data_IF_538265155724
#
_entry.id   IF_538265155724
#
_cell.length_a   1.000
_cell.length_b   1.000
_cell.length_c   1.000
_cell.angle_alpha   90.00
_cell.angle_beta   90.00
_cell.angle_gamma   90.00
#
_symmetry.space_group_name_H-M   'P 1'
#
loop_
_entity.id
_entity.type
_entity.pdbx_description
1 polymer ?
#
# COMPACT_ATOMS: atom_id res chain seq x y z
N UNK A 1 -22.59 -13.05 2.28
CA UNK A 1 -23.03 -12.47 0.76
C UNK A 1 -23.84 -13.48 0.30
N UNK A 2 -25.00 -13.93 0.92
CA UNK A 2 -26.32 -14.46 -0.24
C UNK A 2 -26.45 -14.37 -1.70
N UNK A 3 -25.84 -15.67 -2.07
CA UNK A 3 -26.75 -15.66 -3.61
C UNK A 3 -25.58 -15.32 -4.58
N UNK A 4 -23.93 -15.27 -3.87
CA UNK A 4 -22.85 -15.44 -5.23
C UNK A 4 -22.64 -16.18 -5.65
N UNK A 5 -22.37 -16.47 -6.84
CA UNK A 5 -22.03 -18.02 -7.53
C UNK A 5 -20.89 -18.38 -6.90
N UNK A 6 -19.95 -17.78 -6.87
CA UNK A 6 -18.50 -18.38 -6.42
C UNK A 6 -18.50 -18.45 -5.02
N UNK A 7 -18.85 -17.33 -4.22
CA UNK A 7 -19.02 -18.01 -2.71
C UNK A 7 -20.05 -18.87 -2.41
N UNK A 8 -20.68 -19.70 -2.80
CA UNK A 8 -21.28 -20.27 -3.18
C UNK A 8 -20.64 -21.72 -3.01
N UNK A 9 -20.25 -21.36 -4.37
CA UNK A 9 -19.12 -22.78 -4.48
C UNK A 9 -18.04 -22.89 -3.18
N UNK A 10 -17.40 -21.76 -3.12
CA UNK A 10 -16.60 -22.10 -2.03
C UNK A 10 -16.96 -22.41 -0.85
N UNK A 11 -18.52 -21.76 -0.47
CA UNK A 11 -19.24 -22.61 0.98
C UNK A 11 -19.44 -23.95 0.83
N UNK A 12 -19.51 -24.78 0.07
CA UNK A 12 -19.38 -26.17 -0.10
C UNK A 12 -18.24 -27.09 -0.25
N UNK A 13 -17.18 -25.87 0.06
CA UNK A 13 -16.18 -27.26 -0.51
C UNK A 13 -15.75 -27.78 1.01
N UNK A 14 -14.79 -28.77 0.96
CA UNK A 14 -14.40 -29.13 2.22
C UNK A 14 -12.75 -29.22 2.29
N UNK A 15 -12.44 -29.98 2.97
CA UNK A 15 -10.98 -30.00 3.41
C UNK A 15 -10.56 -30.91 2.52
N UNK A 16 -9.25 -30.91 1.80
CA UNK A 16 -9.12 -31.76 0.57
C UNK A 16 -9.44 -31.66 -1.38
N UNK A 17 -10.57 -31.22 -1.06
CA UNK A 17 -11.55 -30.14 -2.37
C UNK A 17 -10.60 -29.72 -2.84
N UNK A 18 -10.27 -30.10 -4.62
CA UNK A 18 -10.00 -29.01 -5.20
C UNK A 18 -10.36 -27.64 -5.76
N UNK A 19 -9.44 -27.20 -5.99
CA UNK A 19 -10.02 -25.53 -6.29
C UNK A 19 -8.82 -24.97 -7.70
N UNK A 20 -9.60 -24.40 -8.71
CA UNK A 20 -8.51 -23.71 -10.23
C UNK A 20 -8.59 -22.44 -9.81
N UNK A 21 -7.15 -22.12 -9.71
CA UNK A 21 -6.64 -20.97 -9.54
C UNK A 21 -6.44 -20.42 -10.91
N UNK A 22 -6.87 -19.33 -11.78
CA UNK A 22 -6.00 -18.85 -12.66
C UNK A 22 -4.46 -18.02 -11.53
N UNK A 23 -3.77 -18.09 -13.22
CA UNK A 23 -2.43 -17.44 -12.78
C UNK A 23 -2.65 -15.75 -11.88
N UNK A 24 -1.14 -15.28 -11.36
CA UNK A 24 -1.72 -14.19 -11.27
C UNK A 24 -1.74 -13.37 -11.63
N UNK A 25 -2.82 -12.77 -11.28
CA UNK A 25 -3.26 -10.99 -12.24
C UNK A 25 -2.50 -9.71 -11.16
N UNK A 26 -0.70 -9.71 -12.07
CA UNK A 26 -0.15 -8.53 -11.37
C UNK A 26 -0.72 -6.93 -11.26
N UNK A 27 -1.09 -6.42 -10.35
CA UNK A 27 -1.92 -4.72 -10.17
C UNK A 27 -1.00 -4.14 -10.39
N UNK A 28 -0.77 -3.29 -9.17
CA UNK A 28 0.57 -2.48 -9.12
C UNK A 28 1.40 -2.50 -8.36
N UNK A 29 2.87 -2.15 -9.20
CA UNK A 29 4.01 -2.46 -8.79
C UNK A 29 4.46 -1.53 -7.67
N UNK A 30 4.26 -1.68 -6.21
CA UNK A 30 4.45 -0.42 -4.82
C UNK A 30 5.85 -0.47 -4.77
N UNK A 31 6.82 -1.51 -5.15
CA UNK A 31 8.55 -1.17 -5.02
C UNK A 31 8.62 -0.08 -6.14
N UNK A 32 8.15 -0.64 -7.17
CA UNK A 32 9.15 0.64 -8.30
C UNK A 32 8.21 1.71 -8.12
N UNK A 33 6.98 1.95 -7.40
CA UNK A 33 6.67 3.53 -7.05
C UNK A 33 6.91 4.14 -5.65
N UNK A 34 6.92 3.63 -4.97
CA UNK A 34 7.87 3.73 -3.52
C UNK A 34 9.43 4.01 -4.00
N UNK A 35 10.21 3.97 -4.74
CA UNK A 35 11.74 3.70 -5.04
C UNK A 35 12.50 4.00 -4.47
N UNK A 36 14.07 3.90 -4.92
CA UNK A 36 15.21 3.90 -3.71
C UNK A 36 15.30 4.65 -2.62
N UNK A 37 13.54 5.58 -2.45
CA UNK A 37 13.60 6.44 -0.83
C UNK A 37 14.98 5.84 -0.71
N UNK A 38 14.54 6.89 0.71
CA UNK A 38 15.88 7.14 2.26
C UNK A 38 15.04 6.33 3.02
N UNK A 39 14.02 5.54 2.99
CA UNK A 39 13.29 4.82 3.98
C UNK A 39 12.61 5.35 4.70
N UNK A 40 12.21 6.34 4.35
CA UNK A 40 10.84 7.29 4.75
C UNK A 40 9.59 7.31 4.24
N UNK A 41 9.59 6.63 3.10
CA UNK A 41 8.18 6.44 2.63
C UNK A 41 7.41 5.70 3.57
N UNK A 42 6.18 6.06 3.37
CA UNK A 42 4.58 5.73 3.74
C UNK A 42 3.59 5.27 3.02
N UNK A 43 3.40 3.79 3.49
CA UNK A 43 2.15 3.35 2.63
C UNK A 43 0.96 3.47 3.86
N UNK A 44 -0.23 4.43 3.12
CA UNK A 44 -1.64 4.35 3.96
C UNK A 44 -2.36 3.55 3.16
N UNK A 45 -3.01 2.68 3.88
CA UNK A 45 -4.29 1.69 3.60
C UNK A 45 -5.79 2.21 4.33
N UNK A 46 -6.28 2.48 3.49
CA UNK A 46 -8.00 2.49 3.46
C UNK A 46 -8.73 1.41 2.99
N UNK A 47 -8.96 0.47 3.92
CA UNK A 47 -9.57 -0.89 3.45
C UNK A 47 -11.05 -0.97 4.43
N UNK A 48 -12.12 -1.33 3.20
CA UNK A 48 -13.49 -1.38 3.08
C UNK A 48 -13.67 -3.07 3.35
N UNK A 49 -13.78 -3.87 3.97
CA UNK A 49 -14.08 -4.81 4.32
C UNK A 49 -13.43 -5.88 3.88
N UNK A 50 -13.85 -6.98 3.01
CA UNK A 50 -12.30 -8.31 1.93
C UNK A 50 -11.30 -7.04 1.41
N UNK A 51 -11.66 -5.57 1.33
CA UNK A 51 -10.85 -5.00 0.94
C UNK A 51 -8.93 -4.93 1.49
N UNK A 52 -9.10 -5.46 2.30
CA UNK A 52 -8.07 -5.82 3.51
C UNK A 52 -6.85 -6.66 2.89
N UNK A 53 -7.25 -7.41 1.66
CA UNK A 53 -6.59 -8.44 1.56
C UNK A 53 -5.10 -7.49 0.82
N UNK A 54 -5.22 -6.84 0.02
CA UNK A 54 -4.19 -6.12 -0.48
C UNK A 54 -3.49 -5.29 0.29
N UNK A 55 -3.99 -5.13 1.32
CA UNK A 55 -2.62 -4.18 1.88
C UNK A 55 -2.48 -5.33 2.94
N UNK A 56 -2.77 -6.59 3.29
CA UNK A 56 -1.81 -8.09 3.85
C UNK A 56 -0.84 -7.98 2.62
N UNK A 57 -0.92 -8.38 1.82
CA UNK A 57 -0.17 -8.63 0.72
C UNK A 57 0.94 -7.71 0.69
N UNK A 58 0.38 -6.11 0.26
CA UNK A 58 1.79 -5.11 0.83
C UNK A 58 2.43 -5.10 2.00
N UNK A 59 1.87 -5.34 3.09
CA UNK A 59 2.84 -5.79 4.43
C UNK A 59 3.59 -7.17 4.26
N UNK A 60 3.27 -7.76 3.58
CA UNK A 60 3.97 -9.25 3.66
C UNK A 60 5.05 -8.47 2.84
N UNK A 61 5.12 -8.43 1.45
CA UNK A 61 5.78 -8.03 0.64
C UNK A 61 6.83 -6.85 1.02
N UNK A 62 6.51 -5.66 1.90
CA UNK A 62 7.02 -4.64 1.98
C UNK A 62 7.83 -4.57 3.60
N UNK A 63 7.53 -5.21 4.07
CA UNK A 63 7.57 -5.59 5.27
C UNK A 63 8.37 -6.41 5.96
N UNK A 64 7.96 -8.34 5.12
CA UNK A 64 8.21 -9.27 5.97
C UNK A 64 9.44 -10.39 4.33
N UNK A 65 8.99 -9.27 3.08
CA UNK A 65 9.67 -10.20 2.17
C UNK A 65 11.28 -10.10 2.36
N UNK A 66 12.30 -10.90 2.42
CA UNK A 66 13.73 -10.58 2.30
C UNK A 66 13.97 -9.59 1.25
N UNK A 67 14.39 -8.60 1.77
CA UNK A 67 15.13 -7.16 0.68
C UNK A 67 15.86 -8.17 -0.74
N UNK A 68 15.37 -7.82 -1.84
CA UNK A 68 15.90 -8.57 -2.48
C UNK A 68 17.28 -8.45 -2.45
N UNK A 69 18.65 -9.33 -2.39
CA UNK A 69 19.64 -8.93 -2.68
C UNK A 69 19.92 -8.29 -3.87
N UNK A 70 20.11 -7.11 -4.37
CA UNK A 70 20.28 -6.77 -5.69
C UNK A 70 21.48 -7.71 -6.35
N UNK A 71 20.89 -8.45 -7.41
CA UNK A 71 21.32 -9.26 -8.08
C UNK A 71 21.78 -8.63 -9.16
N UNK A 72 23.52 -8.12 -8.50
CA UNK A 72 24.32 -7.43 -9.54
C UNK A 72 25.27 -7.85 -8.95
N UNK A 73 25.71 -9.47 -9.42
CA UNK A 73 27.19 -9.85 -10.32
C UNK A 73 28.55 -8.94 -8.86
N UNK A 74 28.84 -9.97 -8.02
CA UNK A 74 30.09 -10.04 -7.80
C UNK A 74 31.03 -8.50 -7.68
N UNK A 75 30.33 -7.87 -6.50
CA UNK A 75 31.19 -7.15 -5.50
C UNK A 75 31.12 -7.24 -4.03
N UNK A 76 32.13 -7.58 -2.95
CA UNK A 76 31.67 -7.40 -1.95
C UNK A 76 32.00 -5.85 -1.15
N UNK A 77 30.70 -5.89 -0.97
CA UNK A 77 30.42 -4.39 -0.49
C UNK A 77 29.04 -5.33 0.80
N UNK A 78 29.37 -4.75 1.79
CA UNK A 78 28.39 -4.85 3.02
C UNK A 78 26.62 -4.64 2.31
N UNK A 79 25.72 -5.33 2.19
CA UNK A 79 24.20 -4.95 1.55
C UNK A 79 24.42 -3.81 2.44
N UNK A 80 24.32 -2.31 2.31
CA UNK A 80 23.15 -1.40 3.14
C UNK A 80 21.89 -1.90 3.19
N UNK A 81 21.34 -2.09 4.49
CA UNK A 81 19.92 -2.30 5.12
C UNK A 81 19.29 -1.60 4.04
N UNK A 82 18.50 -2.00 3.17
CA UNK A 82 17.16 -0.97 2.36
C UNK A 82 16.19 -0.35 3.86
N UNK A 83 15.79 0.28 4.41
CA UNK A 83 15.14 0.47 5.27
C UNK A 83 13.89 0.32 5.17
N UNK A 84 12.98 0.13 5.45
CA UNK A 84 11.42 -0.22 5.06
C UNK A 84 10.36 0.98 5.46
N UNK A 85 9.52 0.84 4.45
CA UNK A 85 8.73 2.12 4.98
C UNK A 85 7.49 1.83 5.52
N UNK A 86 7.14 2.77 6.08
CA UNK A 86 5.86 2.63 7.36
C UNK A 86 4.92 2.11 6.84
N UNK A 87 4.03 1.64 7.39
CA UNK A 87 2.53 0.92 6.68
C UNK A 87 1.44 1.53 8.30
N UNK A 88 0.53 2.07 7.34
CA UNK A 88 -0.80 2.77 8.72
C UNK A 88 -1.79 2.24 7.58
N UNK A 89 -3.03 1.20 8.16
CA UNK A 89 -4.12 0.33 7.75
C UNK A 89 -5.12 1.17 8.53
N UNK A 90 -6.26 1.79 7.89
CA UNK A 90 -7.40 2.04 8.43
C UNK A 90 -8.80 0.94 8.12
N UNK A 91 -9.18 -0.21 8.69
CA UNK A 91 -9.84 -0.98 8.11
C UNK A 91 -11.44 -1.08 8.60
N UNK A 92 -12.00 -0.48 8.04
CA UNK A 92 -13.87 -0.06 8.02
C UNK A 92 -14.01 -1.41 7.67
N UNK A 93 -15.18 -1.98 9.18
CA UNK A 93 -15.68 -3.12 9.05
C UNK A 93 -17.83 -2.99 9.28
N UNK A 94 -18.34 -3.74 9.44
CA UNK A 94 -19.80 -3.32 9.08
C UNK A 94 -19.97 -3.86 11.10
N UNK A 95 -19.47 -5.02 11.22
CA UNK A 95 -19.78 -5.44 12.41
C UNK A 95 -18.53 -5.52 13.09
N UNK A 96 -18.22 -5.21 14.74
CA UNK A 96 -17.00 -5.61 15.52
C UNK A 96 -16.34 -7.24 15.09
N UNK A 97 -17.24 -8.01 15.18
CA UNK A 97 -17.08 -9.57 14.88
C UNK A 97 -15.79 -9.61 13.87
N UNK A 98 -16.18 -8.70 12.44
CA UNK A 98 -15.02 -8.68 11.77
C UNK A 98 -13.67 -8.61 11.59
N UNK A 99 -13.46 -7.66 13.12
CA UNK A 99 -11.88 -7.35 13.93
C UNK A 99 -12.11 -7.62 15.24
N UNK A 100 -12.49 -8.65 15.61
CA UNK A 100 -11.90 -8.58 17.03
C UNK A 100 -10.43 -8.73 17.31
N UNK A 101 -10.25 -7.91 18.45
CA UNK A 101 -8.96 -7.64 18.98
C UNK A 101 -8.08 -6.15 18.32
N UNK A 102 -8.50 -5.34 17.45
CA UNK A 102 -8.16 -4.78 16.65
C UNK A 102 -8.17 -3.05 17.80
N UNK A 103 -8.27 -3.06 19.08
CA UNK A 103 -8.36 -2.32 20.05
C UNK A 103 -7.14 -2.58 20.73
N UNK A 104 -6.25 -3.49 20.80
CA UNK A 104 -5.37 -3.92 21.51
C UNK A 104 -4.09 -3.17 20.39
N UNK A 105 -4.11 -2.28 19.73
CA UNK A 105 -3.16 -1.59 19.11
C UNK A 105 -2.13 -0.62 19.60
N UNK A 106 -2.67 -0.25 20.69
CA UNK A 106 -1.78 0.50 21.60
C UNK A 106 -1.09 -0.75 22.90
N UNK A 107 -0.11 -1.05 22.91
CA UNK A 107 1.06 -1.19 24.20
C UNK A 107 0.39 -2.79 24.91
N UNK A 108 1.61 -3.74 24.62
CA UNK A 108 2.01 -4.87 25.62
C UNK A 108 1.07 -5.54 26.33
N UNK A 109 0.12 -6.07 25.72
CA UNK A 109 -0.98 -6.93 26.69
C UNK A 109 0.04 -8.12 26.66
N UNK A 110 0.55 -8.92 28.00
CA UNK A 110 0.94 -10.03 27.95
C UNK A 110 0.29 -11.22 27.32
N UNK A 111 0.72 -12.16 26.48
CA UNK A 111 -0.15 -13.19 26.11
C UNK A 111 -1.55 -13.80 26.43
N UNK A 112 -2.58 -12.77 26.09
CA UNK A 112 -3.68 -13.56 26.34
C UNK A 112 -4.87 -13.84 25.47
N UNK A 113 -5.36 -14.63 25.90
CA UNK A 113 -5.68 -15.77 24.53
C UNK A 113 -6.27 -15.44 23.63
N UNK A 114 -5.11 -15.63 22.70
CA UNK A 114 -4.90 -15.44 21.17
C UNK A 114 -6.37 -16.17 19.96
N UNK A 115 -6.91 -16.87 21.06
CA UNK A 115 -8.06 -17.88 20.68
C UNK A 115 -8.91 -17.16 20.14
N UNK A 116 -8.87 -16.18 20.11
CA UNK A 116 -10.42 -15.09 19.55
C UNK A 116 -10.05 -13.77 18.97
N UNK A 117 -9.14 -13.68 18.87
CA UNK A 117 -8.42 -13.00 17.62
C UNK A 117 -8.88 -13.14 16.19
N UNK A 118 -9.34 -11.92 15.60
CA UNK A 118 -9.80 -12.05 13.68
C UNK A 118 -8.40 -12.98 13.51
N UNK A 119 -8.18 -13.71 12.37
CA UNK A 119 -6.91 -13.93 11.75
C UNK A 119 -6.24 -12.70 11.01
N UNK A 120 -6.99 -12.02 10.80
CA UNK A 120 -5.76 -10.89 10.06
C UNK A 120 -5.54 -10.02 11.10
N UNK A 121 -6.31 -9.76 12.39
CA UNK A 121 -5.57 -9.23 13.47
C UNK A 121 -4.42 -10.23 14.27
N UNK A 122 -4.81 -11.45 14.40
CA UNK A 122 -3.38 -12.23 14.69
C UNK A 122 -2.21 -11.88 13.93
N UNK A 123 -2.29 -12.36 12.37
CA UNK A 123 -1.38 -11.91 11.35
C UNK A 123 -0.75 -10.04 11.64
N UNK A 124 -1.27 -9.15 11.62
CA UNK A 124 -1.06 -8.09 12.06
C UNK A 124 0.39 -7.80 12.89
N UNK A 125 -0.41 -8.23 14.31
CA UNK A 125 0.25 -7.94 15.54
C UNK A 125 0.77 -9.07 15.26
N UNK A 126 1.48 -10.17 14.25
CA UNK A 126 2.27 -11.51 15.06
C UNK A 126 3.58 -11.32 14.86
N UNK A 127 4.34 -12.36 15.71
CA UNK A 127 5.75 -11.89 15.92
C UNK A 127 6.66 -11.77 14.76
N UNK A 128 6.25 -12.04 13.69
CA UNK A 128 7.79 -12.29 12.67
C UNK A 128 7.07 -10.19 12.14
N UNK A 129 5.84 -9.65 12.16
CA UNK A 129 5.88 -8.18 11.99
C UNK A 129 6.75 -8.04 12.95
N UNK A 130 6.42 -7.66 14.22
CA UNK A 130 7.35 -6.93 15.48
C UNK A 130 8.65 -7.23 15.53
N UNK A 131 9.55 -8.22 15.26
CA UNK A 131 10.65 -8.35 14.83
C UNK A 131 10.83 -7.57 13.90
N UNK A 132 10.28 -7.61 12.70
CA UNK A 132 11.03 -6.96 11.61
C UNK A 132 10.88 -5.25 11.50
N UNK A 133 10.05 -4.86 11.83
CA UNK A 133 9.72 -3.63 12.58
C UNK A 133 10.90 -2.97 13.25
N UNK A 134 11.77 -4.18 14.40
CA UNK A 134 12.40 -3.78 15.14
C UNK A 134 14.06 -3.62 14.84
N UNK A 135 14.24 -5.19 13.82
CA UNK A 135 15.31 -5.33 13.02
C UNK A 135 15.43 -4.15 11.81
N UNK A 136 14.97 -3.26 11.31
CA UNK A 136 15.13 -2.77 9.75
C UNK A 136 14.15 -1.44 9.62
N UNK A 137 13.82 -0.87 11.38
CA UNK A 137 13.23 0.53 10.87
C UNK A 137 11.95 0.52 10.20
N UNK A 138 10.70 0.94 10.54
CA UNK A 138 10.15 0.83 9.50
C UNK A 138 8.48 0.12 10.68
N UNK A 139 7.41 1.30 10.49
CA UNK A 139 6.34 1.11 11.35
C UNK A 139 4.96 0.24 10.86
N UNK A 140 4.14 -0.50 11.83
CA UNK A 140 3.09 -0.92 11.12
C UNK A 140 1.99 -0.82 12.16
N UNK A 141 1.23 0.28 11.73
CA UNK A 141 0.44 0.58 12.18
C UNK A 141 -1.31 0.52 11.95
N UNK A 142 -2.22 -0.27 12.72
CA UNK A 142 -3.45 -0.75 12.13
C UNK A 142 -4.47 0.03 13.39
N UNK A 143 -5.51 0.52 12.56
CA UNK A 143 -6.94 1.00 13.03
C UNK A 143 -8.19 0.70 12.79
N UNK A 144 -8.96 -0.32 13.43
CA UNK A 144 -10.17 -0.64 13.12
C UNK A 144 -11.55 0.74 13.25
N UNK A 145 -12.42 0.69 12.03
CA UNK A 145 -13.99 1.70 12.67
C UNK A 145 -14.86 0.85 11.88
N UNK A 146 -15.75 0.13 12.62
CA UNK A 146 -17.03 -0.50 12.62
C UNK A 146 -18.46 0.55 12.71
N UNK A 147 -19.29 0.62 11.50
CA UNK A 147 -20.31 1.14 11.35
C UNK A 147 -21.49 0.67 12.33
N UNK A 148 -21.49 -0.36 13.04
CA UNK A 148 -22.94 -0.48 13.79
C UNK A 148 -22.65 0.22 15.30
N UNK A 149 -21.24 0.45 15.31
CA UNK A 149 -20.75 1.12 16.59
C UNK A 149 -20.65 2.94 16.19
N UNK A 150 -21.05 2.92 15.12
CA UNK A 150 -21.23 4.42 14.68
C UNK A 150 -19.91 5.55 14.41
N UNK A 151 -19.03 4.56 14.26
CA UNK A 151 -17.45 4.72 14.19
C UNK A 151 -16.87 4.72 12.37
N UNK A 152 -16.66 5.67 11.57
CA UNK A 152 -16.23 6.20 10.44
C UNK A 152 -14.73 6.61 10.22
N UNK A 153 -14.02 5.72 8.88
CA UNK A 153 -12.76 6.62 8.60
C UNK A 153 -12.76 8.13 7.98
N UNK A 154 -12.91 9.01 8.85
CA UNK A 154 -12.95 10.54 8.81
C UNK A 154 -12.23 11.32 8.26
N UNK A 155 -12.37 12.45 7.60
CA UNK A 155 -11.10 13.20 7.00
C UNK A 155 -10.22 13.52 7.95
N UNK A 156 -10.34 13.74 8.92
CA UNK A 156 -9.32 14.15 9.97
C UNK A 156 -8.02 12.74 10.38
N UNK A 157 -8.90 11.54 10.32
CA UNK A 157 -8.30 10.11 10.51
C UNK A 157 -7.18 10.02 9.47
N UNK A 158 -7.45 10.37 7.66
CA UNK A 158 -7.06 10.48 6.52
C UNK A 158 -5.71 11.34 6.43
N UNK A 159 -6.24 12.80 6.90
CA UNK A 159 -5.36 13.62 7.03
C UNK A 159 -4.07 13.46 8.16
N UNK A 160 -4.11 12.55 8.98
CA UNK A 160 -3.31 12.77 10.37
C UNK A 160 -2.39 11.65 9.81
N UNK A 161 -2.84 10.14 9.25
CA UNK A 161 -1.87 9.41 8.30
C UNK A 161 -1.23 10.08 7.32
N UNK A 162 -1.67 11.22 6.54
CA UNK A 162 -0.58 11.57 5.76
C UNK A 162 0.02 12.50 5.70
N UNK A 163 0.16 12.93 7.10
CA UNK A 163 0.41 13.97 8.05
C UNK A 163 1.83 13.57 8.02
N UNK A 164 3.39 14.58 7.43
CA UNK A 164 4.74 13.79 7.79
C UNK A 164 4.68 13.88 10.17
N UNK A 165 5.81 12.95 10.18
CA UNK A 165 5.32 12.64 11.21
C UNK A 165 6.79 13.12 11.75
N UNK A 166 7.12 14.15 12.45
CA UNK A 166 8.20 14.99 12.83
C UNK A 166 9.45 14.63 12.87
N UNK A 167 10.00 13.42 12.31
CA UNK A 167 11.31 13.23 12.59
C UNK A 167 11.90 12.69 11.24
N UNK A 168 12.62 13.63 10.93
CA UNK A 168 13.55 13.45 9.96
C UNK A 168 14.49 14.54 9.24
N UNK A 169 15.42 14.75 9.90
CA UNK A 169 16.70 15.05 10.01
C UNK A 169 17.17 15.08 8.34
N UNK A 170 17.82 16.61 8.12
CA UNK A 170 17.66 17.44 6.95
C UNK A 170 18.62 16.09 5.93
N UNK A 171 18.82 16.21 4.70
CA UNK A 171 19.09 15.39 3.38
C UNK A 171 20.43 15.79 3.55
N UNK A 172 21.84 14.92 4.05
CA UNK A 172 22.87 15.33 3.43
C UNK A 172 23.65 14.74 2.50
N UNK A 173 23.67 15.45 1.38
CA UNK A 173 24.68 15.66 -0.26
C UNK A 173 25.35 14.80 -0.25
N UNK A 174 25.21 13.62 -1.07
CA UNK A 174 25.75 13.05 -1.95
C UNK A 174 26.52 13.13 -2.98
N UNK A 175 27.85 13.48 -3.46
CA UNK A 175 28.33 13.29 -4.65
C UNK A 175 28.20 12.62 -5.65
N UNK A 176 27.65 12.66 -6.99
CA UNK A 176 27.95 12.13 -8.21
C UNK A 176 29.08 11.12 -8.52
N UNK A 177 28.95 9.74 -8.72
CA UNK A 177 29.63 9.22 -9.84
C UNK A 177 29.05 8.39 -10.64
N UNK A 178 29.48 9.04 -11.59
CA UNK A 178 28.81 8.07 -13.18
C UNK A 178 29.64 6.64 -13.31
N UNK A 179 28.68 5.76 -13.35
CA UNK A 179 29.51 4.43 -14.18
C UNK A 179 28.17 4.23 -15.66
N UNK A 180 28.30 4.36 -16.59
CA UNK A 180 27.58 4.26 -18.08
C UNK A 180 27.40 2.79 -17.81
N UNK A 181 26.53 2.42 -17.71
CA UNK A 181 25.40 1.26 -18.12
C UNK A 181 24.00 1.48 -18.99
N UNK A 182 23.96 1.27 -19.97
CA UNK A 182 22.97 1.55 -21.19
C UNK A 182 20.93 1.98 -20.64
N UNK A 183 21.11 3.15 -20.78
CA UNK A 183 20.21 3.97 -19.92
C UNK A 183 18.95 4.05 -20.61
N UNK A 184 17.95 3.51 -19.40
CA UNK A 184 16.38 4.11 -19.91
C UNK A 184 16.20 5.24 -19.99
N UNK A 185 14.48 5.13 -20.67
CA UNK A 185 14.69 6.64 -20.59
C UNK A 185 14.88 8.02 -20.13
N UNK A 186 15.55 8.77 -19.90
CA UNK A 186 15.56 9.84 -19.06
C UNK A 186 14.28 11.15 -19.42
N UNK A 187 13.82 10.63 -18.31
CA UNK A 187 12.19 11.63 -17.90
C UNK A 187 12.93 12.76 -17.42
N UNK A 188 12.62 13.89 -17.87
CA UNK A 188 13.00 15.41 -17.72
C UNK A 188 12.32 15.37 -16.54
N UNK A 189 10.68 14.96 -15.98
CA UNK A 189 10.41 15.08 -14.55
C UNK A 189 9.80 14.25 -13.89
N UNK A 190 9.50 14.03 -12.29
CA UNK A 190 8.58 12.87 -12.43
C UNK A 190 7.03 12.69 -12.54
N UNK A 191 6.54 13.87 -13.22
CA UNK A 191 5.21 13.74 -13.42
C UNK A 191 5.01 13.38 -15.09
N UNK A 192 6.31 12.99 -15.69
CA UNK A 192 6.40 11.98 -17.20
C UNK A 192 6.96 10.59 -16.94
N UNK A 193 6.57 10.41 -15.39
CA UNK A 193 7.65 8.91 -15.33
C UNK A 193 6.32 8.40 -14.82
N UNK A 194 6.01 6.96 -15.68
CA UNK A 194 5.06 6.05 -15.14
C UNK A 194 4.72 5.57 -14.12
N UNK A 195 5.77 5.54 -13.38
CA UNK A 195 5.48 4.79 -11.65
C UNK A 195 4.82 6.60 -10.92
N UNK A 196 5.99 7.71 -10.85
CA UNK A 196 5.90 8.64 -10.01
C UNK A 196 4.91 9.85 -10.87
N UNK A 197 3.98 9.98 -11.65
CA UNK A 197 3.15 11.13 -12.37
C UNK A 197 2.02 10.20 -11.67
N UNK A 198 1.24 11.81 -10.61
CA UNK A 198 -0.24 11.40 -10.67
C UNK A 198 -1.02 11.64 -11.83
N UNK A 199 -0.94 12.48 -12.33
CA UNK A 199 -1.31 12.49 -13.72
C UNK A 199 -1.74 11.44 -14.89
N UNK A 200 0.06 10.65 -14.65
CA UNK A 200 -0.42 8.90 -15.84
C UNK A 200 -1.15 8.20 -15.23
N UNK A 201 -0.73 8.19 -13.90
CA UNK A 201 -1.92 7.48 -13.18
C UNK A 201 -2.91 7.01 -12.55
N UNK A 202 -4.07 8.87 -13.28
CA UNK A 202 -5.25 8.68 -13.72
C UNK A 202 -5.77 7.64 -14.90
N UNK A 203 -4.81 7.77 -15.78
CA UNK A 203 -5.12 6.68 -17.14
C UNK A 203 -4.73 5.26 -17.63
N UNK A 204 -3.81 4.85 -16.11
CA UNK A 204 -4.09 3.43 -15.94
C UNK A 204 -4.19 2.22 -15.50
N UNK A 205 -5.13 1.13 -16.16
CA UNK A 205 -5.52 0.20 -15.68
C UNK A 205 -4.85 -0.76 -14.86
N UNK A 206 -6.05 -2.29 -14.55
CA UNK A 206 -5.36 -3.31 -13.76
C UNK A 206 -4.16 -4.00 -14.09
N UNK A 207 -3.40 -3.60 -15.50
CA UNK A 207 -2.66 -4.70 -15.59
C UNK A 207 -1.77 -3.74 -16.28
N UNK A 208 -1.27 -2.40 -16.28
CA UNK A 208 -0.67 -1.31 -17.43
C UNK A 208 0.54 -1.28 -16.54
N UNK A 209 0.87 -2.11 -14.85
CA UNK A 209 1.80 -2.54 -14.31
C UNK A 209 2.44 -3.91 -14.11
N UNK A 210 1.79 -4.89 -15.77
CA UNK A 210 1.87 -6.22 -15.58
C UNK A 210 3.35 -6.87 -16.13
N UNK A 211 4.02 -5.64 -16.38
CA UNK A 211 5.94 -5.66 -16.97
C UNK A 211 6.69 -5.61 -15.93
N UNK A 212 8.04 -6.72 -16.01
CA UNK A 212 8.51 -6.70 -14.75
C UNK A 212 9.31 -5.49 -14.41
N UNK A 213 9.28 -5.46 -13.11
CA UNK A 213 10.23 -4.10 -12.57
C UNK A 213 11.70 -3.98 -12.91
N UNK A 214 12.10 -4.68 -14.05
CA UNK A 214 13.11 -4.84 -14.69
C UNK A 214 13.04 -3.98 -16.08
N UNK A 215 11.97 -4.28 -16.81
CA UNK A 215 11.78 -3.19 -17.87
C UNK A 215 11.33 -1.56 -17.37
N UNK A 216 11.17 -1.05 -16.20
CA UNK A 216 11.19 0.45 -16.44
C UNK A 216 11.85 0.62 -14.96
N UNK A 217 13.23 0.66 -14.85
CA UNK A 217 14.05 1.56 -13.96
C UNK A 217 14.03 3.08 -14.26
N UNK A 218 12.91 3.38 -13.66
CA UNK A 218 13.08 5.07 -13.58
C UNK A 218 14.22 5.53 -12.95
N UNK A 219 14.87 6.99 -13.88
CA UNK A 219 15.90 7.58 -13.27
C UNK A 219 15.34 8.58 -13.48
N UNK A 220 14.16 8.92 -12.52
CA UNK A 220 13.37 10.65 -12.87
C UNK A 220 13.56 11.11 -11.36
N UNK A 221 14.11 12.35 -11.70
CA UNK A 221 14.27 13.10 -10.32
C UNK A 221 12.95 13.17 -9.22
N UNK A 222 13.27 12.79 -7.72
CA UNK A 222 12.91 12.23 -7.07
C UNK A 222 11.56 10.77 -7.08
N UNK A 223 12.38 9.94 -7.91
CA UNK A 223 11.99 8.70 -8.00
C UNK A 223 11.79 7.61 -7.20
N UNK A 224 10.73 8.61 -5.97
CA UNK A 224 9.82 8.00 -4.93
C UNK A 224 8.82 8.68 -4.70
N UNK A 225 7.42 7.99 -4.28
CA UNK A 225 6.28 8.65 -3.91
C UNK A 225 5.87 7.96 -2.68
N UNK A 226 5.29 8.54 -1.79
CA UNK A 226 4.43 7.85 -0.58
C UNK A 226 2.98 7.19 -1.18
N UNK A 227 2.98 6.60 -0.58
CA UNK A 227 1.21 5.81 -1.58
C UNK A 227 -0.21 5.69 -0.12
N UNK A 228 -0.97 6.18 -1.12
CA UNK A 228 -2.26 5.98 -0.05
C UNK A 228 -3.20 5.40 -1.38
N UNK A 229 -3.18 3.57 -0.84
CA UNK A 229 -4.45 3.02 -1.15
C UNK A 229 -5.43 2.66 -0.63
N UNK A 230 -6.51 3.28 -1.81
CA UNK A 230 -7.81 2.89 -0.95
C UNK A 230 -8.91 1.44 -1.99
N UNK A 231 -8.97 0.66 -1.19
CA UNK A 231 -9.72 -0.68 -1.26
C UNK A 231 -10.85 -1.38 -0.40
N UNK A 232 -11.77 -1.41 -1.94
CA UNK A 232 -12.79 -2.09 -0.85
C UNK A 232 -14.32 -2.00 -1.92
N UNK A 233 -15.31 -2.58 -1.88
CA UNK A 233 -16.96 -2.20 -2.80
C UNK A 233 -16.55 -0.85 -3.64
N UNK A 234 -17.00 -0.73 -4.84
CA UNK A 234 -16.59 0.51 -5.47
C UNK A 234 -17.03 2.02 -5.00
N UNK A 235 -18.41 1.49 -4.07
CA UNK A 235 -19.07 2.99 -3.03
C UNK A 235 -18.07 3.52 -2.22
N UNK A 236 -17.30 2.10 -1.64
CA UNK A 236 -16.19 2.78 -0.33
C UNK A 236 -14.85 3.16 -1.13
N UNK A 237 -14.41 3.01 -2.72
CA UNK A 237 -13.46 3.80 -3.29
C UNK A 237 -13.72 4.71 -3.95
N UNK A 238 -14.76 4.89 -4.59
CA UNK A 238 -15.87 6.42 -4.54
C UNK A 238 -15.40 7.02 -4.00
N UNK A 239 -16.65 7.19 -2.52
CA UNK A 239 -16.44 7.93 -1.25
C UNK A 239 -15.14 8.12 -1.03
N UNK A 240 -14.16 7.40 -1.09
CA UNK A 240 -12.81 8.17 -0.26
C UNK A 240 -11.86 8.46 -1.27
N UNK A 241 -11.60 7.89 -2.55
CA UNK A 241 -10.62 8.44 -3.16
C UNK A 241 -11.46 8.77 -5.04
N UNK A 242 -12.70 9.03 -4.92
CA UNK A 242 -13.67 9.22 -6.41
C UNK A 242 -13.38 7.53 -7.26
N UNK A 243 -14.71 7.82 -8.02
CA UNK A 243 -14.96 6.50 -9.18
C UNK A 243 -14.20 6.20 -9.95
N UNK A 244 -13.81 5.10 -10.08
CA UNK A 244 -13.05 4.64 -11.06
C UNK A 244 -13.35 4.60 -12.46
N UNK A 245 -12.43 4.75 -13.59
CA UNK A 245 -13.23 5.81 -14.74
C UNK A 245 -13.10 4.39 -15.30
N UNK A 246 -14.50 4.03 -16.82
CA UNK A 246 -14.75 3.27 -17.73
C UNK A 246 -14.19 3.55 -19.42
N UNK A 247 -13.39 4.14 -19.67
CA UNK A 247 -12.65 4.30 -20.82
C UNK A 247 -11.96 3.02 -22.21
N UNK A 248 -12.17 3.39 -22.81
CA UNK A 248 -11.67 2.46 -24.07
C UNK A 248 -11.09 0.99 -23.65
N UNK A 249 -12.83 0.61 -23.10
CA UNK A 249 -12.93 -0.37 -22.92
C UNK A 249 -12.38 -1.55 -22.05
N UNK A 250 -11.39 -0.46 -20.67
CA UNK A 250 -10.92 -0.73 -19.63
C UNK A 250 -11.06 -0.14 -18.53
N UNK A 251 -11.48 -0.65 -17.06
CA UNK A 251 -11.51 0.27 -16.68
C UNK A 251 -10.47 1.05 -15.86
N UNK A 252 -10.44 2.28 -15.55
CA UNK A 252 -9.01 2.89 -15.25
C UNK A 252 -8.83 3.48 -14.06
N UNK A 253 -8.04 3.98 -13.07
CA UNK A 253 -8.40 5.01 -12.08
C UNK A 253 -8.74 5.80 -12.19
N UNK A 254 -8.70 6.29 -13.06
CA UNK A 254 -9.45 7.81 -12.98
C UNK A 254 -8.88 8.77 -12.08
N UNK A 255 -9.79 9.85 -12.05
CA UNK A 255 -9.00 11.02 -11.25
C UNK A 255 -9.59 11.01 -9.49
N UNK A 256 -8.18 11.62 -8.73
CA UNK A 256 -8.51 11.71 -7.38
C UNK A 256 -10.18 12.46 -7.08
N UNK A 257 -11.13 12.22 -6.36
CA UNK A 257 -12.21 13.12 -5.66
C UNK A 257 -12.48 12.23 -4.41
N UNK A 258 -13.57 11.88 -4.17
CA UNK A 258 -14.21 11.73 -3.07
C UNK A 258 -13.84 12.16 -1.66
N UNK A 259 -13.05 12.00 -0.38
CA UNK A 259 -12.91 13.12 0.88
C UNK A 259 -11.44 13.16 0.78
N UNK A 260 -10.88 12.01 -0.10
CA UNK A 260 -9.33 12.63 -0.49
C UNK A 260 -9.32 13.64 -1.44
N UNK A 261 -9.98 14.04 -2.39
CA UNK A 261 -9.44 14.89 -3.27
C UNK A 261 -10.49 16.04 -2.80
N UNK A 262 -11.29 16.39 -1.68
CA UNK A 262 -11.41 17.20 -1.02
C UNK A 262 -10.49 17.78 -0.18
N UNK A 263 -9.59 16.73 0.57
CA UNK A 263 -8.62 16.81 1.57
C UNK A 263 -7.43 17.66 0.28
N UNK A 264 -7.13 17.25 -0.51
CA UNK A 264 -6.35 17.52 -1.53
C UNK A 264 -6.30 19.16 -2.22
N UNK A 265 -7.77 19.66 -2.57
CA UNK A 265 -8.14 21.11 -2.48
C UNK A 265 -8.52 21.40 -1.53
N UNK A 266 -8.05 21.34 0.08
CA UNK A 266 -8.42 22.42 1.02
C UNK A 266 -6.71 22.51 1.73
N UNK A 267 -6.20 21.94 1.76
CA UNK A 267 -4.58 21.70 2.27
C UNK A 267 -3.33 22.66 1.18
N UNK A 268 -2.82 23.07 2.31
CA UNK A 268 -1.69 24.12 1.62
C UNK A 268 -0.59 23.24 -0.16
N UNK A 269 -1.18 23.81 -1.14
CA UNK A 269 -0.21 23.74 -2.53
C UNK A 269 1.25 22.61 -2.10
N UNK A 270 0.66 21.25 -2.93
CA UNK A 270 2.03 20.85 -2.21
C UNK A 270 2.09 19.44 -1.56
N UNK A 271 1.49 19.67 -0.40
CA UNK A 271 1.74 18.53 0.78
C UNK A 271 1.03 16.91 -0.16
N UNK A 272 0.22 16.89 -1.07
CA UNK A 272 -0.02 16.06 -1.70
C UNK A 272 0.92 15.58 -2.52
N UNK A 273 1.69 16.30 -3.25
CA UNK A 273 2.78 16.11 -4.12
C UNK A 273 3.74 14.65 -4.24
N UNK A 274 3.71 14.64 -3.07
CA UNK A 274 4.76 13.45 -2.71
C UNK A 274 3.76 12.12 -2.28
N UNK A 275 2.20 11.98 -2.86
CA UNK A 275 1.54 11.17 -2.76
C UNK A 275 1.12 10.34 -3.88
N UNK A 276 1.05 9.35 -3.63
CA UNK A 276 0.02 8.65 -5.08
C UNK A 276 -1.18 8.29 -4.46
N UNK A 277 -2.48 8.47 -5.14
CA UNK A 277 -3.60 7.64 -4.86
C UNK A 277 -3.97 6.14 -5.71
N UNK A 278 -3.82 5.40 -4.96
CA UNK A 278 -4.10 4.02 -5.75
C UNK A 278 -5.37 3.57 -5.15
N UNK A 279 -6.70 3.47 -6.61
CA UNK A 279 -7.75 2.51 -5.91
C UNK A 279 -7.74 1.35 -6.69
N UNK A 280 -7.83 -0.13 -5.23
CA UNK A 280 -7.79 -1.05 -5.50
C UNK A 280 -9.15 -2.05 -5.90
#
# INVERSE_FOLDING_TARGET
MPGGEVSTYLSRLGLGDTVELRGPHLGFDLGARLGAGNGNQRVVFLAGGTGIAPALQAVRALLLSPTPASTTTTTTYESVPVPCPSVSIIWANRHRADCIGCDDSSVTSPAGDNKNKNPVIAYLSSAAVKQKQQQHGGGLEYACVVDDEGTFISARAIASAVSPTTTATAPTTLTKQQQQQQLPPRFLSSEDCHYHSTRLLAGTGPNDDSGSAAQYACACPGGSKNLLLVSGPDGFVAAYAGAKVWAGGKELQGPVGGVVGDLERRWRPGQWSDWLVLKL
#
